data_IF_087695041511
#
_entry.id   IF_087695041511
#
_cell.length_a   1.000
_cell.length_b   1.000
_cell.length_c   1.000
_cell.angle_alpha   90.00
_cell.angle_beta   90.00
_cell.angle_gamma   90.00
#
_symmetry.space_group_name_H-M   'P 1'
#
loop_
_entity.id
_entity.type
_entity.pdbx_description
1 polymer ?
#
# COMPACT_ATOMS: atom_id res chain seq x y z
N UNK A 1 -24.70 27.53 0.15
CA UNK A 1 -23.08 27.47 0.59
C UNK A 1 -22.66 26.06 1.27
N UNK A 2 -22.53 25.17 0.45
CA UNK A 2 -22.05 23.76 0.58
C UNK A 2 -20.62 23.97 0.86
N UNK A 3 -19.95 23.87 2.31
CA UNK A 3 -18.86 23.89 3.07
C UNK A 3 -18.38 22.43 2.90
N UNK A 4 -17.24 23.26 1.64
CA UNK A 4 -16.23 21.71 1.68
C UNK A 4 -15.74 21.37 2.97
N UNK A 5 -15.70 20.34 4.19
CA UNK A 5 -15.90 20.57 5.16
C UNK A 5 -14.36 19.20 4.68
N UNK A 6 -13.39 20.12 5.13
CA UNK A 6 -11.97 19.32 5.07
C UNK A 6 -11.86 18.61 6.54
N UNK A 7 -11.77 17.59 7.20
CA UNK A 7 -11.96 16.87 7.64
C UNK A 7 -10.25 16.61 8.47
N UNK A 8 -10.17 17.72 9.22
CA UNK A 8 -8.70 18.33 10.03
C UNK A 8 -8.19 16.79 10.21
N UNK A 9 -8.96 15.94 11.11
CA UNK A 9 -8.43 14.48 11.23
C UNK A 9 -7.62 13.86 10.13
N UNK A 10 -8.20 13.64 9.39
CA UNK A 10 -7.54 13.12 7.77
C UNK A 10 -6.41 13.85 7.94
N UNK A 11 -6.12 15.26 7.44
CA UNK A 11 -5.23 15.95 7.06
C UNK A 11 -4.29 16.10 8.54
N UNK A 12 -4.33 15.87 9.68
CA UNK A 12 -3.26 15.45 10.86
C UNK A 12 -2.93 14.22 10.43
N UNK A 13 -3.89 12.85 10.50
CA UNK A 13 -3.12 11.44 10.12
C UNK A 13 -2.20 11.55 9.08
N UNK A 14 -2.63 12.22 7.63
CA UNK A 14 -1.71 12.15 6.81
C UNK A 14 -0.71 12.77 7.07
N UNK A 15 -0.71 14.24 7.55
CA UNK A 15 1.02 14.45 7.97
C UNK A 15 1.84 13.94 9.24
N UNK A 16 1.12 12.71 9.94
CA UNK A 16 1.71 11.55 10.76
C UNK A 16 2.61 11.03 10.04
N UNK A 17 1.40 10.60 8.89
CA UNK A 17 1.80 9.52 8.13
C UNK A 17 2.93 9.85 7.30
N UNK A 18 3.26 11.05 6.94
CA UNK A 18 4.32 11.54 6.00
C UNK A 18 5.41 11.64 7.08
N UNK A 19 5.10 12.28 8.19
CA UNK A 19 6.20 11.85 8.83
C UNK A 19 6.67 11.02 9.24
N UNK A 20 6.48 10.01 9.79
CA UNK A 20 6.64 8.57 9.74
C UNK A 20 7.80 8.06 8.87
N UNK A 21 7.04 8.20 7.48
CA UNK A 21 7.46 7.31 6.08
C UNK A 21 8.56 8.40 6.26
N UNK A 22 9.26 9.54 6.38
CA UNK A 22 10.37 10.46 6.42
C UNK A 22 11.19 9.90 7.34
N UNK A 23 10.73 9.75 8.69
CA UNK A 23 11.51 9.80 9.40
C UNK A 23 12.23 8.06 9.66
N UNK A 24 11.55 6.96 8.98
CA UNK A 24 11.57 5.54 8.57
C UNK A 24 12.69 5.97 7.49
N UNK A 25 12.51 6.38 6.70
CA UNK A 25 13.55 6.34 5.56
C UNK A 25 14.89 7.11 5.52
N UNK A 26 15.01 8.01 6.76
CA UNK A 26 15.84 9.28 7.12
C UNK A 26 16.92 7.66 7.76
N UNK A 27 16.44 7.14 8.66
CA UNK A 27 17.20 5.83 9.50
C UNK A 27 17.59 4.34 8.50
N UNK A 28 16.76 4.35 7.33
CA UNK A 28 17.10 3.27 6.49
C UNK A 28 18.43 4.53 5.87
N UNK A 29 18.71 5.28 5.02
CA UNK A 29 19.33 5.93 3.94
C UNK A 29 20.81 5.98 4.94
N UNK A 30 20.90 6.14 6.34
CA UNK A 30 21.89 6.31 7.18
C UNK A 30 22.56 5.35 7.54
N UNK A 31 21.59 4.09 7.75
CA UNK A 31 22.22 2.55 7.76
C UNK A 31 22.95 2.06 6.37
N UNK A 32 21.84 2.65 5.24
CA UNK A 32 22.08 1.67 4.13
C UNK A 32 23.40 2.38 3.37
N UNK A 33 24.24 3.93 3.63
CA UNK A 33 25.14 4.51 3.65
C UNK A 33 26.21 4.63 4.30
N UNK A 34 26.04 3.54 5.21
CA UNK A 34 26.97 3.16 6.35
C UNK A 34 27.40 4.39 7.30
N UNK A 35 26.58 5.63 7.21
CA UNK A 35 26.80 6.81 7.96
C UNK A 35 26.54 6.46 9.45
N UNK A 36 25.46 5.57 9.90
CA UNK A 36 25.38 5.59 11.19
C UNK A 36 24.83 3.33 10.87
N UNK A 37 25.23 2.91 12.42
CA UNK A 37 24.65 1.99 12.84
C UNK A 37 23.03 2.10 13.08
N UNK A 38 22.22 2.26 12.73
CA UNK A 38 20.86 1.99 12.62
C UNK A 38 20.40 0.76 12.63
N UNK A 39 20.52 -0.21 13.58
CA UNK A 39 19.88 -1.38 13.59
C UNK A 39 18.27 -1.57 13.40
N UNK A 40 18.01 -1.38 11.39
CA UNK A 40 16.25 -1.41 11.28
C UNK A 40 16.33 -3.04 11.59
N UNK A 41 17.02 -3.98 11.75
CA UNK A 41 16.11 -5.14 11.95
C UNK A 41 16.13 -5.30 13.38
N UNK A 42 16.18 -4.13 14.27
CA UNK A 42 15.52 -4.08 15.43
C UNK A 42 14.03 -3.50 15.78
N UNK A 43 13.20 -4.84 16.72
CA UNK A 43 11.66 -4.45 16.20
C UNK A 43 11.39 -3.07 16.17
N UNK A 44 11.55 -2.00 17.32
CA UNK A 44 11.37 -0.89 16.94
C UNK A 44 10.76 -0.22 15.94
N UNK A 45 12.15 -0.39 14.75
CA UNK A 45 11.92 -0.30 13.70
C UNK A 45 11.66 -0.85 12.32
N UNK A 46 10.94 -2.06 12.51
CA UNK A 46 10.52 -2.66 11.99
C UNK A 46 8.66 -2.49 12.32
N UNK A 47 8.48 -2.17 13.31
CA UNK A 47 7.48 -2.06 13.74
C UNK A 47 6.82 -0.43 13.32
N UNK A 48 7.78 0.62 13.55
CA UNK A 48 7.68 1.73 13.22
C UNK A 48 7.24 1.47 11.87
N UNK A 49 8.26 1.58 10.65
CA UNK A 49 7.83 0.58 9.19
C UNK A 49 6.14 0.59 9.21
N UNK A 50 6.24 -0.66 9.73
CA UNK A 50 4.93 -1.50 9.38
C UNK A 50 3.70 -0.53 9.89
N UNK A 51 3.58 -0.03 11.08
CA UNK A 51 2.29 0.94 11.80
C UNK A 51 2.04 2.68 10.20
N UNK A 52 3.53 2.58 10.15
CA UNK A 52 3.40 3.85 9.39
C UNK A 52 2.90 3.64 8.05
N UNK A 53 3.41 2.10 7.44
CA UNK A 53 2.86 1.89 6.06
C UNK A 53 1.56 1.41 6.44
N UNK A 54 0.88 1.07 7.42
CA UNK A 54 -0.68 0.52 7.96
C UNK A 54 -1.38 1.98 7.59
N UNK A 55 -0.91 3.09 8.46
CA UNK A 55 -1.43 4.42 8.57
C UNK A 55 -1.79 4.66 7.15
N UNK A 56 -0.42 4.90 6.30
CA UNK A 56 -0.52 5.38 4.71
C UNK A 56 -1.55 4.70 4.18
N UNK A 57 -1.64 3.11 3.57
CA UNK A 57 -2.34 2.25 2.67
C UNK A 57 -3.50 2.55 3.30
N UNK A 58 -4.23 2.51 4.58
CA UNK A 58 -5.41 3.00 5.12
C UNK A 58 -5.99 4.55 4.90
N UNK A 59 -5.35 5.34 4.88
CA UNK A 59 -5.54 6.42 4.26
C UNK A 59 -5.87 6.70 2.45
N UNK A 60 -5.11 5.90 2.03
CA UNK A 60 -5.51 5.21 0.41
C UNK A 60 -6.76 4.70 0.51
N UNK A 61 -7.47 4.29 1.40
CA UNK A 61 -8.57 3.61 1.06
C UNK A 61 -9.60 4.94 1.51
N UNK A 62 -9.76 5.82 2.94
CA UNK A 62 -10.31 6.55 3.30
C UNK A 62 -10.27 7.61 2.28
N UNK A 63 -9.55 7.87 1.32
CA UNK A 63 -9.53 8.84 0.32
C UNK A 63 -10.07 8.26 -0.87
N UNK A 64 -9.92 7.40 -1.43
CA UNK A 64 -10.82 6.75 -2.32
C UNK A 64 -12.23 6.81 -2.37
N UNK A 65 -12.84 6.08 -0.76
CA UNK A 65 -13.75 6.08 -0.45
C UNK A 65 -14.38 7.44 -0.40
N UNK A 66 -14.03 8.64 0.06
CA UNK A 66 -14.52 9.90 0.12
C UNK A 66 -14.70 10.61 -0.85
N UNK A 67 -13.04 10.43 -2.30
CA UNK A 67 -13.32 10.56 -3.63
C UNK A 67 -14.84 9.94 -4.22
N UNK A 68 -14.73 8.70 -3.93
CA UNK A 68 -15.79 8.12 -4.88
C UNK A 68 -17.51 9.24 -4.36
N UNK A 69 -17.37 9.03 -2.86
CA UNK A 69 -19.22 9.39 -2.91
C UNK A 69 -19.21 10.30 -3.12
N UNK A 70 -18.47 11.56 -2.76
CA UNK A 70 -18.47 12.65 -4.23
C UNK A 70 -18.44 12.88 -5.34
N UNK A 71 -18.06 12.42 -5.86
CA UNK A 71 -18.35 11.62 -7.31
C UNK A 71 -19.74 11.05 -7.82
N UNK A 72 -19.94 10.18 -6.66
CA UNK A 72 -21.29 9.81 -6.45
C UNK A 72 -22.19 10.32 -6.92
N UNK A 73 -22.09 11.72 -5.84
CA UNK A 73 -23.18 12.96 -6.04
C UNK A 73 -22.96 13.53 -7.25
N UNK A 74 -22.19 13.59 -7.99
CA UNK A 74 -22.44 14.42 -9.46
C UNK A 74 -22.82 13.64 -11.22
N UNK A 75 -23.28 12.35 -10.52
CA UNK A 75 -23.85 11.78 -11.88
C UNK A 75 -22.36 11.38 -12.61
N UNK A 76 -23.05 10.06 -13.35
CA UNK A 76 -22.18 9.58 -14.26
C UNK A 76 -21.19 8.15 -13.78
N UNK A 77 -21.90 7.36 -13.86
CA UNK A 77 -21.68 5.73 -13.52
C UNK A 77 -20.16 5.53 -14.11
N UNK A 78 -20.33 5.25 -15.64
CA UNK A 78 -19.28 4.80 -16.66
C UNK A 78 -17.90 5.77 -16.53
N UNK A 79 -18.27 7.11 -16.49
CA UNK A 79 -17.21 7.79 -16.11
C UNK A 79 -16.39 7.80 -15.25
N UNK A 80 -16.80 7.36 -14.17
CA UNK A 80 -16.22 6.95 -12.63
C UNK A 80 -15.78 6.20 -12.63
N UNK A 81 -15.84 4.68 -13.23
CA UNK A 81 -14.88 4.06 -13.36
C UNK A 81 -13.67 3.85 -14.20
N UNK A 82 -14.24 4.41 -15.46
CA UNK A 82 -12.67 5.10 -16.25
C UNK A 82 -11.81 5.58 -15.61
N UNK A 83 -12.48 6.91 -14.74
CA UNK A 83 -11.12 7.73 -14.31
C UNK A 83 -10.20 6.73 -13.10
N UNK A 84 -11.13 5.73 -12.16
CA UNK A 84 -10.62 5.42 -11.15
C UNK A 84 -9.44 4.44 -11.55
N UNK A 85 -9.64 3.76 -12.87
CA UNK A 85 -8.95 2.85 -13.53
C UNK A 85 -8.01 3.15 -14.45
N UNK A 86 -7.93 4.37 -15.12
CA UNK A 86 -6.79 5.37 -15.49
C UNK A 86 -5.70 5.86 -13.99
N UNK A 87 -6.65 6.27 -13.13
CA UNK A 87 -5.55 6.90 -12.09
C UNK A 87 -5.09 5.35 -11.28
N UNK A 88 -5.50 4.57 -11.08
CA UNK A 88 -4.55 3.41 -10.42
C UNK A 88 -3.79 2.64 -11.03
N UNK A 89 -4.21 2.63 -12.81
CA UNK A 89 -2.95 2.09 -13.62
C UNK A 89 -1.67 3.46 -13.81
N UNK A 90 -2.05 4.35 -13.82
CA UNK A 90 -1.07 5.65 -13.63
C UNK A 90 -0.43 5.29 -12.59
N UNK A 91 -0.67 4.87 -11.41
CA UNK A 91 0.14 4.91 -10.16
C UNK A 91 0.95 3.94 -10.13
N UNK A 92 0.00 2.59 -11.11
CA UNK A 92 0.93 1.38 -10.90
C UNK A 92 2.12 1.93 -12.06
N UNK A 93 2.14 2.37 -13.16
CA UNK A 93 3.05 2.26 -13.70
C UNK A 93 4.00 3.58 -13.54
N UNK A 94 3.69 4.48 -12.41
CA UNK A 94 4.92 4.87 -11.55
C UNK A 94 6.17 3.20 -10.71
N UNK A 95 5.00 2.94 -10.17
CA UNK A 95 5.87 2.01 -9.53
C UNK A 95 7.00 0.63 -10.43
N UNK A 96 6.31 0.46 -11.87
CA UNK A 96 7.29 -0.18 -12.88
C UNK A 96 8.05 0.81 -13.37
N UNK A 97 7.98 1.96 -13.01
CA UNK A 97 9.52 2.79 -13.78
C UNK A 97 10.33 2.71 -12.86
N UNK A 98 9.84 2.98 -10.96
CA UNK A 98 11.02 2.76 -10.20
C UNK A 98 11.14 1.30 -10.12
N UNK A 99 10.75 0.46 -10.09
CA UNK A 99 11.29 -1.05 -10.48
C UNK A 99 12.05 -1.15 -11.51
N UNK A 100 11.80 -0.49 -12.51
CA UNK A 100 13.14 -0.20 -13.73
C UNK A 100 14.37 0.31 -13.26
N UNK A 101 13.91 1.78 -12.29
CA UNK A 101 15.27 2.61 -11.95
C UNK A 101 15.86 1.57 -10.97
N UNK A 102 15.07 1.03 -9.74
CA UNK A 102 16.20 0.57 -9.12
C UNK A 102 16.92 -0.62 -9.55
N UNK A 103 16.07 -1.47 -10.82
CA UNK A 103 17.10 -2.44 -11.38
C UNK A 103 18.00 -2.26 -12.45
N UNK A 104 18.06 -0.91 -12.70
CA UNK A 104 19.88 -0.45 -13.12
C UNK A 104 20.90 -0.09 -12.12
N UNK A 105 20.50 0.25 -10.70
CA UNK A 105 21.17 0.87 -9.44
C UNK A 105 21.06 0.29 -8.42
N UNK A 106 20.37 -1.02 -8.16
CA UNK A 106 20.34 -1.97 -7.22
C UNK A 106 20.71 -3.28 -7.75
N UNK A 107 21.46 -4.00 -7.92
CA UNK A 107 21.82 -5.65 -8.36
C UNK A 107 20.76 -6.37 -7.97
N UNK A 108 20.92 -7.02 -6.70
CA UNK A 108 20.03 -7.85 -5.96
C UNK A 108 18.62 -7.38 -5.57
N UNK A 109 18.98 -5.99 -4.97
CA UNK A 109 17.47 -5.77 -3.69
C UNK A 109 16.64 -4.58 -4.27
N UNK A 110 16.51 -4.63 -6.38
CA UNK A 110 15.26 -3.55 -6.66
C UNK A 110 14.04 -4.13 -6.11
N UNK A 111 12.78 -3.32 -6.69
CA UNK A 111 11.63 -3.15 -6.45
C UNK A 111 11.35 -3.63 -7.07
N UNK A 112 10.79 -4.89 -6.39
CA UNK A 112 10.16 -6.07 -7.56
C UNK A 112 8.49 -5.75 -7.37
N UNK A 113 7.62 -5.46 -5.89
CA UNK A 113 6.42 -5.22 -5.65
C UNK A 113 6.42 -4.39 -4.35
N UNK A 114 6.65 -2.47 -5.07
CA UNK A 114 6.58 -1.45 -3.54
C UNK A 114 5.50 -1.25 -3.88
N UNK A 115 4.87 -0.07 -2.71
CA UNK A 115 3.80 0.65 -2.39
C UNK A 115 2.93 1.04 -3.39
N UNK A 116 3.87 1.88 -4.27
CA UNK A 116 3.34 2.45 -5.35
C UNK A 116 2.42 0.94 -6.51
N UNK A 117 2.83 -0.07 -6.58
CA UNK A 117 1.69 -1.07 -7.12
C UNK A 117 1.39 -1.48 -6.45
N UNK A 118 1.65 -1.13 -4.85
CA UNK A 118 0.11 -1.81 -4.24
C UNK A 118 -1.01 -1.15 -3.83
N UNK A 119 -0.76 0.06 -4.24
CA UNK A 119 -1.91 1.14 -4.72
C UNK A 119 -2.63 1.21 -6.03
N UNK A 120 -1.59 1.11 -6.41
CA UNK A 120 -2.55 1.05 -8.48
C UNK A 120 -3.44 0.21 -8.38
N UNK A 121 -2.88 -1.40 -7.87
CA UNK A 121 -3.41 -2.67 -7.76
C UNK A 121 -4.86 -2.39 -6.91
N UNK A 122 -4.53 -1.77 -5.80
CA UNK A 122 -6.30 -1.70 -4.99
C UNK A 122 -6.83 -0.64 -5.35
N UNK A 123 -6.45 0.34 -5.63
CA UNK A 123 -7.08 1.47 -6.49
C UNK A 123 -8.09 0.46 -7.79
N UNK A 124 -7.58 -0.18 -8.26
CA UNK A 124 -8.55 -1.30 -9.48
C UNK A 124 -8.94 -2.02 -9.15
N UNK A 125 -8.74 -2.82 -7.91
CA UNK A 125 -9.71 -4.43 -7.28
C UNK A 125 -10.37 -3.53 -6.27
N UNK A 126 -10.46 -2.47 -5.66
CA UNK A 126 -11.61 -1.84 -5.35
C UNK A 126 -12.72 -0.95 -5.84
N UNK A 127 -12.72 -0.94 -7.55
CA UNK A 127 -14.02 -0.35 -8.40
C UNK A 127 -15.04 -1.21 -8.24
N UNK A 128 -15.28 -2.82 -8.10
CA UNK A 128 -16.58 -3.35 -7.87
C UNK A 128 -17.08 -3.23 -6.49
N UNK A 129 -16.01 -2.95 -5.61
CA UNK A 129 -16.43 -2.93 -3.70
C UNK A 129 -17.01 -1.11 -3.47
N UNK A 130 -16.70 -0.45 -4.09
CA UNK A 130 -16.76 1.04 -3.65
C UNK A 130 -18.46 1.11 -3.35
N UNK A 131 -18.85 0.47 -4.40
CA UNK A 131 -20.69 0.97 -4.04
C UNK A 131 -21.30 0.23 -2.90
N UNK A 132 -20.54 -1.14 -2.56
CA UNK A 132 -20.98 -2.39 -1.73
C UNK A 132 -20.32 -2.30 -0.26
N UNK A 133 -20.68 -1.42 0.86
CA UNK A 133 -20.03 -1.21 2.20
C UNK A 133 -20.12 -2.73 2.83
N UNK A 134 -21.43 -3.89 2.99
CA UNK A 134 -21.38 -4.64 3.51
C UNK A 134 -20.10 -6.00 3.04
N UNK A 135 -19.97 -5.98 1.60
CA UNK A 135 -18.96 -6.51 0.91
C UNK A 135 -17.24 -6.48 0.96
N UNK A 136 -17.68 -4.85 1.20
CA UNK A 136 -15.83 -4.08 1.35
C UNK A 136 -15.42 -4.43 2.63
N UNK A 137 -16.18 -4.95 3.81
CA UNK A 137 -15.68 -5.06 5.09
C UNK A 137 -15.74 -6.26 4.99
N UNK A 138 -16.87 -7.32 4.46
CA UNK A 138 -16.42 -8.52 4.59
C UNK A 138 -14.77 -9.01 3.68
N UNK A 139 -14.86 -8.64 2.65
CA UNK A 139 -13.35 -9.00 2.56
C UNK A 139 -12.64 -8.54 2.84
N UNK A 140 -12.26 -7.63 3.44
CA UNK A 140 -11.10 -6.27 4.50
C UNK A 140 -10.88 -8.19 5.49
N UNK A 141 -12.48 -8.07 6.31
CA UNK A 141 -12.31 -9.17 6.97
C UNK A 141 -11.20 -10.56 6.90
N UNK A 142 -11.61 -10.67 5.64
CA UNK A 142 -11.22 -12.11 5.21
C UNK A 142 -10.03 -11.77 5.09
N UNK A 143 -9.12 -10.92 4.33
CA UNK A 143 -7.81 -10.66 3.63
C UNK A 143 -7.09 -10.63 5.46
N UNK A 144 -7.62 -9.91 6.23
CA UNK A 144 -6.91 -9.58 7.68
C UNK A 144 -6.64 -10.94 8.36
N UNK A 145 -7.84 -11.27 8.07
CA UNK A 145 -8.11 -12.95 9.33
C UNK A 145 -7.00 -14.13 8.89
N UNK A 146 -6.81 -14.15 7.37
CA UNK A 146 -5.91 -14.98 6.45
C UNK A 146 -4.90 -14.78 7.06
N UNK A 147 -4.57 -13.54 6.69
CA UNK A 147 -2.97 -13.58 7.30
C UNK A 147 -2.67 -13.41 9.17
N UNK A 148 -3.41 -13.27 10.16
CA UNK A 148 -3.16 -13.73 11.19
C UNK A 148 -3.32 -15.23 11.81
N UNK A 149 -4.47 -15.79 10.80
CA UNK A 149 -4.51 -17.41 10.40
C UNK A 149 -3.64 -18.15 9.77
N UNK A 150 -2.90 -18.02 8.52
CA UNK A 150 -1.72 -18.55 7.80
C UNK A 150 -0.25 -18.62 8.52
N UNK A 151 0.29 -19.14 8.89
CA UNK A 151 1.67 -19.62 9.09
C UNK A 151 2.54 -19.08 8.23
N UNK A 152 3.40 -18.27 8.77
CA UNK A 152 4.16 -17.66 7.66
C UNK A 152 5.21 -18.83 7.08
N UNK A 153 5.07 -19.81 7.19
CA UNK A 153 5.65 -21.02 6.71
C UNK A 153 5.30 -21.45 5.52
N UNK A 154 4.06 -21.59 5.51
CA UNK A 154 2.87 -21.62 4.48
C UNK A 154 2.76 -20.42 3.42
N UNK A 155 3.07 -19.71 3.67
CA UNK A 155 3.72 -17.98 2.53
C UNK A 155 4.57 -18.56 1.65
N UNK A 156 5.70 -19.41 2.19
CA UNK A 156 6.65 -19.59 1.58
C UNK A 156 6.43 -20.38 0.17
N UNK A 157 6.79 -20.11 -1.09
CA UNK A 157 6.79 -20.61 -1.89
C UNK A 157 7.80 -21.03 -3.42
N UNK A 158 7.94 -22.18 -4.15
CA UNK A 158 9.24 -22.08 -4.92
C UNK A 158 8.98 -20.58 -6.02
N UNK A 159 7.85 -20.77 -6.17
CA UNK A 159 7.30 -19.68 -7.47
C UNK A 159 7.36 -18.13 -7.04
N UNK A 160 8.18 -17.46 -8.21
CA UNK A 160 8.59 -15.73 -8.25
C UNK A 160 7.12 -15.25 -8.84
N UNK A 161 6.28 -16.35 -9.04
CA UNK A 161 5.52 -15.94 -9.89
C UNK A 161 3.34 -15.27 -8.68
N UNK A 162 4.21 -15.59 -7.41
CA UNK A 162 3.06 -15.34 -6.54
C UNK A 162 3.64 -14.19 -5.47
N UNK A 163 4.90 -13.50 -5.72
CA UNK A 163 5.26 -12.69 -5.03
C UNK A 163 4.36 -11.46 -4.96
N UNK A 164 3.95 -10.95 -5.98
CA UNK A 164 2.55 -9.95 -5.76
C UNK A 164 1.31 -9.77 -4.96
N UNK A 165 1.55 -11.50 -4.87
CA UNK A 165 0.34 -11.75 -3.81
C UNK A 165 0.69 -11.72 -2.22
N UNK A 166 1.93 -11.92 -2.06
CA UNK A 166 2.53 -11.57 -0.89
C UNK A 166 3.00 -13.62 -0.19
N UNK A 167 3.44 -14.18 -1.05
CA UNK A 167 4.08 -15.62 -1.55
C UNK A 167 5.30 -15.31 -2.20
N UNK A 168 6.44 -14.98 -1.70
CA UNK A 168 7.56 -14.97 -2.34
C UNK A 168 8.87 -16.48 -1.59
N UNK A 169 9.58 -16.44 -2.72
CA UNK A 169 10.36 -17.66 -2.35
C UNK A 169 11.31 -17.29 -1.28
N UNK A 170 11.96 -18.26 -0.94
CA UNK A 170 13.36 -18.71 0.07
C UNK A 170 14.26 -17.61 -0.29
N UNK A 171 14.64 -16.66 0.72
CA UNK A 171 15.89 -15.67 0.95
C UNK A 171 15.39 -14.70 -0.70
N UNK A 172 14.25 -14.37 -0.62
CA UNK A 172 13.73 -12.87 -1.40
C UNK A 172 14.02 -11.79 -0.66
N UNK A 173 14.31 -10.75 -1.25
CA UNK A 173 14.99 -9.39 -0.59
C UNK A 173 14.28 -8.55 -1.58
N UNK A 174 14.15 -7.32 -0.94
CA UNK A 174 13.93 -5.98 -1.99
C UNK A 174 13.60 -5.14 -0.59
N UNK A 175 14.20 -4.13 -1.69
CA UNK A 175 14.22 -2.55 -0.45
C UNK A 175 12.89 -1.82 -0.63
N UNK A 176 11.91 -2.34 -1.17
CA UNK A 176 10.50 -2.08 -1.07
C UNK A 176 9.29 -3.03 -1.38
N UNK A 177 8.66 -3.68 -0.70
CA UNK A 177 7.90 -5.10 -0.63
C UNK A 177 6.26 -4.80 0.27
N UNK A 178 6.04 -4.35 -0.60
CA UNK A 178 4.37 -4.27 -0.33
C UNK A 178 3.43 -5.02 -0.65
N UNK A 179 3.19 -6.11 -0.59
CA UNK A 179 2.73 -7.44 -1.55
C UNK A 179 1.05 -6.83 -1.71
N UNK A 180 0.39 -7.34 -2.12
CA UNK A 180 -1.45 -7.36 -2.37
C UNK A 180 -1.98 -7.72 -0.69
N UNK A 181 -1.26 -8.80 -0.35
CA UNK A 181 -1.97 -9.34 1.09
C UNK A 181 -0.56 -9.31 1.96
N UNK A 182 -0.64 -8.52 3.15
CA UNK A 182 -2.42 -8.31 3.92
C UNK A 182 -3.23 -6.97 3.81
N UNK A 183 -2.07 -6.02 2.60
CA UNK A 183 -2.12 -4.56 2.90
C UNK A 183 -3.10 -4.22 1.86
N UNK A 184 -3.95 -4.89 1.00
CA UNK A 184 -5.32 -4.41 0.57
C UNK A 184 -6.36 -4.38 1.64
N UNK A 185 -6.00 -5.54 2.45
CA UNK A 185 -7.37 -5.82 3.53
C UNK A 185 -7.47 -4.52 4.45
N UNK A 186 -6.22 -3.70 4.78
CA UNK A 186 -6.01 -2.52 5.40
C UNK A 186 -6.57 -1.26 4.23
N UNK A 187 -6.36 -1.41 3.11
CA UNK A 187 -7.17 0.03 2.50
C UNK A 187 -8.42 -0.58 1.89
N UNK A 188 -9.13 -2.01 2.14
CA UNK A 188 -10.52 -1.76 2.50
C UNK A 188 -11.17 -1.83 3.35
N UNK A 189 -10.38 -0.87 4.31
CA UNK A 189 -10.92 -0.61 6.22
C UNK A 189 -11.03 0.62 5.72
N UNK A 190 -10.57 1.66 4.86
CA UNK A 190 -10.84 2.80 4.80
C UNK A 190 -11.44 3.28 4.11
#
# INVERSE_FOLDING_TARGET
MKQDTRLWEIDLLRGVAVLGMITYHLAFDLSYFNVADIGLHAALWTMVGRATASVFVFLVGVSLSLSYSRLKLKGGETKKTRRYLLRGLKIFLYGVVITAVTWFFLDEDFVLFGILHLIGSSIILSIPLLDEKPRTLFFAGILLACFFIIPPSFLLTESHWLIWLGFPPQGFSSVDYAPLLPWYGIVLLG
#
